data_IF_314000624498
#
_entry.id   IF_314000624498
#
_cell.length_a   1.000
_cell.length_b   1.000
_cell.length_c   1.000
_cell.angle_alpha   90.00
_cell.angle_beta   90.00
_cell.angle_gamma   90.00
#
_symmetry.space_group_name_H-M   'P 1'
#
loop_
_entity.id
_entity.type
_entity.pdbx_description
1 polymer ?
#
# COMPACT_ATOMS: atom_id res chain seq x y z
N UNK A 1 -17.14 -6.20 -8.37
CA UNK A 1 -16.95 -5.60 -7.82
C UNK A 1 -15.22 -4.72 -8.00
N UNK A 2 -14.84 -3.43 -7.05
CA UNK A 2 -13.79 -2.98 -7.11
C UNK A 2 -13.38 -3.22 -6.37
N UNK A 3 -13.63 -4.06 -5.10
CA UNK A 3 -12.61 -5.16 -3.96
C UNK A 3 -11.48 -5.90 -4.80
N UNK A 4 -12.33 -6.74 -6.11
CA UNK A 4 -11.83 -7.77 -7.03
C UNK A 4 -10.46 -7.05 -8.12
N UNK A 5 -10.75 -5.91 -8.32
CA UNK A 5 -9.99 -5.29 -8.80
C UNK A 5 -8.86 -4.79 -8.41
N UNK A 6 -9.05 -4.00 -6.99
CA UNK A 6 -8.07 -4.15 -6.29
C UNK A 6 -7.40 -4.98 -5.75
N UNK A 7 -7.70 -5.79 -5.62
CA UNK A 7 -7.02 -7.40 -5.07
C UNK A 7 -5.85 -7.68 -6.14
N UNK A 8 -6.44 -8.16 -8.15
CA UNK A 8 -5.42 -8.50 -8.70
C UNK A 8 -4.80 -7.18 -9.00
N UNK A 9 -5.02 -5.94 -8.77
CA UNK A 9 -3.95 -4.86 -9.07
C UNK A 9 -2.63 -4.68 -8.20
N UNK A 10 -3.15 -4.83 -6.72
CA UNK A 10 -2.06 -5.17 -5.67
C UNK A 10 -1.52 -6.67 -5.75
N UNK A 11 -1.92 -7.75 -6.58
CA UNK A 11 -0.63 -8.79 -6.39
C UNK A 11 0.15 -9.03 -7.49
N UNK A 12 -0.37 -8.21 -9.02
CA UNK A 12 0.34 -7.82 -10.06
C UNK A 12 1.46 -6.99 -9.58
N UNK A 13 1.12 -5.56 -9.23
CA UNK A 13 2.13 -4.68 -8.57
C UNK A 13 3.27 -5.44 -8.05
N UNK A 14 2.38 -6.22 -6.68
CA UNK A 14 3.64 -6.76 -5.67
C UNK A 14 4.76 -7.71 -6.45
N UNK A 15 4.10 -8.74 -7.19
CA UNK A 15 5.01 -9.33 -8.21
C UNK A 15 6.30 -8.78 -9.07
N UNK A 16 5.63 -7.39 -10.09
CA UNK A 16 6.55 -6.83 -10.25
C UNK A 16 7.17 -6.09 -9.58
N UNK A 17 7.20 -5.61 -8.30
CA UNK A 17 7.78 -5.00 -7.35
C UNK A 17 8.99 -6.20 -6.89
N UNK A 18 8.88 -7.40 -6.51
CA UNK A 18 9.35 -8.32 -6.49
C UNK A 18 10.41 -8.98 -7.26
N UNK A 19 10.15 -8.66 -8.37
CA UNK A 19 10.85 -8.89 -9.53
C UNK A 19 12.64 -9.11 -9.44
N UNK A 20 13.34 -8.20 -8.45
CA UNK A 20 14.60 -8.54 -8.08
C UNK A 20 15.38 -9.28 -6.82
N UNK A 21 16.11 -9.75 -6.80
CA UNK A 21 16.99 -10.54 -5.39
C UNK A 21 16.88 -8.95 -4.66
N UNK A 22 17.38 -7.84 -5.16
CA UNK A 22 17.61 -6.89 -4.12
C UNK A 22 16.43 -6.48 -3.24
N UNK A 23 14.97 -6.22 -4.61
CA UNK A 23 13.95 -5.74 -4.17
C UNK A 23 13.43 -6.42 -2.89
N UNK A 24 13.69 -7.91 -3.72
CA UNK A 24 13.17 -8.80 -2.45
C UNK A 24 13.80 -8.95 -1.25
N UNK A 25 14.99 -8.65 -1.38
CA UNK A 25 15.76 -8.65 0.27
C UNK A 25 15.11 -7.69 0.87
N UNK A 26 15.58 -6.03 0.15
CA UNK A 26 14.88 -5.20 0.99
C UNK A 26 13.44 -5.34 1.65
N UNK A 27 12.36 -6.08 0.91
CA UNK A 27 10.88 -6.33 1.42
C UNK A 27 11.49 -6.98 2.52
N UNK A 28 11.45 -7.85 2.30
CA UNK A 28 12.38 -9.12 3.58
C UNK A 28 12.98 -8.05 4.64
N UNK A 29 13.97 -7.18 4.60
CA UNK A 29 14.56 -6.82 6.04
C UNK A 29 13.63 -5.66 6.51
N UNK A 30 12.37 -4.89 5.48
CA UNK A 30 11.69 -3.83 5.95
C UNK A 30 10.63 -5.27 6.82
N UNK A 31 10.14 -6.02 6.48
CA UNK A 31 9.27 -6.70 7.77
C UNK A 31 9.72 -7.41 8.78
N UNK A 32 10.83 -7.47 8.51
CA UNK A 32 11.99 -8.00 9.77
C UNK A 32 12.16 -6.75 10.77
N UNK A 33 12.32 -5.07 10.53
CA UNK A 33 12.52 -3.78 10.92
C UNK A 33 10.92 -3.80 11.70
N UNK A 34 9.81 -3.69 10.89
CA UNK A 34 8.43 -3.53 11.66
C UNK A 34 7.99 -4.31 12.87
N UNK A 35 8.55 -5.20 13.13
CA UNK A 35 8.92 -6.47 14.53
C UNK A 35 7.27 -7.07 13.92
N UNK A 36 6.95 -7.27 12.72
CA UNK A 36 5.67 -8.22 12.26
C UNK A 36 6.44 -9.30 12.31
N UNK A 37 5.41 -10.27 13.03
CA UNK A 37 6.03 -11.96 12.85
C UNK A 37 6.51 -11.81 11.38
N UNK A 38 8.09 -12.43 11.34
CA UNK A 38 8.78 -12.34 10.33
C UNK A 38 8.33 -14.14 9.82
N UNK A 39 7.75 -13.77 8.56
CA UNK A 39 6.91 -14.75 7.81
C UNK A 39 8.41 -15.85 6.91
N UNK A 40 9.43 -16.08 7.35
CA UNK A 40 10.17 -16.69 6.52
C UNK A 40 10.19 -16.38 4.92
N UNK A 41 10.59 -17.60 3.89
CA UNK A 41 10.53 -17.68 2.70
C UNK A 41 8.72 -17.35 2.15
N UNK A 42 8.40 -18.09 3.03
CA UNK A 42 6.66 -18.10 2.48
C UNK A 42 5.92 -16.71 2.44
N UNK A 43 6.73 -15.70 3.14
CA UNK A 43 6.20 -14.73 3.75
C UNK A 43 5.12 -14.02 2.47
N UNK A 44 5.72 -14.32 1.24
CA UNK A 44 5.00 -13.40 -0.41
C UNK A 44 3.96 -14.24 -0.84
N UNK A 45 3.80 -15.80 -0.11
CA UNK A 45 2.60 -16.69 0.02
C UNK A 45 1.53 -16.24 0.63
N UNK A 46 1.60 -16.20 2.00
CA UNK A 46 1.23 -15.76 3.07
C UNK A 46 0.54 -14.27 2.69
N UNK A 47 1.60 -13.62 2.17
CA UNK A 47 0.75 -12.04 1.76
C UNK A 47 -0.07 -12.25 1.15
N UNK A 48 -0.04 -13.09 -0.17
CA UNK A 48 -0.89 -13.14 -1.19
C UNK A 48 -2.25 -13.94 -0.82
N UNK A 49 -2.07 -14.99 0.28
CA UNK A 49 -3.40 -15.64 0.82
C UNK A 49 -4.37 -14.77 1.23
N UNK A 50 -3.19 -13.60 2.46
CA UNK A 50 -4.03 -12.52 3.18
C UNK A 50 -4.87 -11.35 2.39
N UNK A 51 -4.12 -11.09 0.81
CA UNK A 51 -5.11 -10.12 0.42
C UNK A 51 -6.30 -11.06 -0.62
N UNK A 52 -5.99 -12.10 -0.86
CA UNK A 52 -7.00 -13.15 -1.41
C UNK A 52 -8.32 -13.53 -0.68
N UNK A 53 -8.30 -13.33 0.94
CA UNK A 53 -8.92 -13.47 1.76
C UNK A 53 -9.47 -12.85 2.42
N UNK A 54 -9.21 -11.22 2.33
CA UNK A 54 -9.79 -10.43 2.64
C UNK A 54 -11.25 -9.59 1.98
N UNK A 55 -12.16 -9.78 3.36
CA UNK A 55 -13.55 -9.50 3.02
C UNK A 55 -13.71 -7.53 2.62
N UNK A 56 -14.72 -7.63 2.03
CA UNK A 56 -15.15 -6.15 1.90
C UNK A 56 -15.84 -5.53 2.97
N UNK A 57 -15.96 -6.55 4.45
CA UNK A 57 -16.50 -5.46 5.12
C UNK A 57 -15.08 -5.92 6.12
N UNK A 58 -13.59 -6.62 6.21
CA UNK A 58 -12.83 -5.90 7.10
C UNK A 58 -11.98 -5.32 6.35
N UNK A 59 -11.96 -5.31 5.18
CA UNK A 59 -11.56 -3.64 4.18
C UNK A 59 -12.03 -2.68 4.83
N UNK A 60 -13.65 -2.22 5.29
CA UNK A 60 -14.52 -0.97 5.24
C UNK A 60 -14.06 -0.69 6.63
N UNK A 61 -13.78 -1.70 7.39
CA UNK A 61 -13.55 -1.47 9.34
C UNK A 61 -12.11 -0.72 9.64
N UNK A 62 -10.99 -1.59 9.13
CA UNK A 62 -9.79 -1.14 8.62
C UNK A 62 -9.78 -0.04 8.03
N UNK A 63 -10.48 0.88 7.12
CA UNK A 63 -10.98 2.04 6.15
C UNK A 63 -11.00 3.16 7.24
N UNK A 64 -11.94 2.73 8.18
CA UNK A 64 -12.63 3.78 8.69
C UNK A 64 -11.75 3.71 9.65
N UNK A 65 -10.83 2.79 11.02
CA UNK A 65 -9.88 3.08 11.80
C UNK A 65 -8.74 3.97 11.15
N UNK A 66 -8.76 3.78 9.82
CA UNK A 66 -7.98 4.78 9.59
C UNK A 66 -7.26 6.13 8.78
N UNK A 67 -8.99 6.41 8.14
CA UNK A 67 -9.41 7.65 8.33
C UNK A 67 -10.42 7.86 8.77
N UNK A 68 -10.34 8.46 10.30
CA UNK A 68 -11.27 8.78 10.74
C UNK A 68 -11.63 10.36 9.97
N UNK A 69 -13.13 10.47 10.08
CA UNK A 69 -13.66 11.66 9.85
C UNK A 69 -13.20 12.96 10.23
N UNK A 70 -12.60 12.84 11.55
CA UNK A 70 -12.00 13.99 12.41
C UNK A 70 -10.37 13.74 12.23
N UNK A 71 -9.94 14.84 11.97
CA UNK A 71 -8.49 15.12 12.01
C UNK A 71 -7.71 14.71 10.26
N UNK A 72 -9.16 14.73 9.29
CA UNK A 72 -8.44 15.23 7.67
C UNK A 72 -8.25 16.35 7.65
N UNK A 73 -6.75 16.69 7.26
CA UNK A 73 -5.90 18.08 6.91
C UNK A 73 -6.31 17.90 5.19
N UNK A 74 -7.28 18.36 4.61
CA UNK A 74 -7.04 18.56 3.24
C UNK A 74 -6.56 19.91 3.26
N UNK A 75 -5.83 20.17 2.47
CA UNK A 75 -3.89 21.39 1.93
C UNK A 75 -4.80 21.79 0.41
N UNK A 76 -5.68 22.63 0.46
CA UNK A 76 -5.81 23.21 -1.17
C UNK A 76 -4.40 23.74 -1.71
N UNK A 77 -3.90 23.73 -2.84
CA UNK A 77 -2.99 24.79 -3.25
C UNK A 77 -3.62 25.36 -3.97
N UNK A 78 -3.95 26.79 -3.94
CA UNK A 78 -3.79 27.47 -5.26
C UNK A 78 -2.12 27.79 -6.04
N UNK A 79 -2.85 27.70 -7.71
CA UNK A 79 -1.90 28.39 -8.19
C UNK A 79 -1.62 29.66 -8.25
N UNK A 80 -0.69 30.03 -7.50
CA UNK A 80 0.16 31.35 -7.54
C UNK A 80 0.14 31.77 -9.11
N UNK A 81 0.28 33.07 -8.60
CA UNK A 81 0.49 33.92 -10.35
C UNK A 81 1.69 33.35 -11.04
N UNK A 82 1.67 33.05 -12.03
CA UNK A 82 2.83 32.05 -12.74
C UNK A 82 3.81 33.54 -12.30
N UNK A 83 5.18 32.89 -11.69
CA UNK A 83 6.22 33.79 -11.56
C UNK A 83 6.93 34.20 -12.92
N UNK A 84 6.72 35.65 -13.09
CA UNK A 84 6.83 36.31 -14.07
C UNK A 84 8.28 35.93 -14.45
N UNK A 85 8.54 35.13 -15.62
CA UNK A 85 9.95 34.93 -16.15
C UNK A 85 10.26 36.65 -16.05
N UNK A 86 11.54 36.95 -15.58
CA UNK A 86 11.96 38.57 -15.84
C UNK A 86 12.49 37.64 -17.10
N UNK A 87 12.27 39.08 -18.37
CA UNK A 87 13.20 38.41 -19.58
C UNK A 87 14.29 39.33 -19.47
#
# INVERSE_FOLDING_TARGET
GLLGAARRRLIGRQAVALRTAAAYAGWLVRQAVAARPFVGPDAVTQWRGAVERASAAEVREVAQTLLPSEGMVEAFVEPGPPAARAQ
#
